data_IF_585083314188
#
_entry.id   IF_585083314188
#
_cell.length_a   1.000
_cell.length_b   1.000
_cell.length_c   1.000
_cell.angle_alpha   90.00
_cell.angle_beta   90.00
_cell.angle_gamma   90.00
#
_symmetry.space_group_name_H-M   'P 1'
#
loop_
_entity.id
_entity.type
_entity.pdbx_description
1 polymer ?
#
# COMPACT_ATOMS: atom_id res chain seq x y z
N UNK A 1 20.88 17.39 0.94
CA UNK A 1 19.00 17.49 0.80
C UNK A 1 18.42 18.43 2.24
N UNK A 2 18.64 19.70 2.20
CA UNK A 2 17.97 20.41 3.58
C UNK A 2 17.13 19.55 4.20
N UNK A 3 17.28 19.78 5.72
CA UNK A 3 16.03 19.51 6.43
C UNK A 3 14.67 21.12 5.92
N UNK A 4 14.10 20.29 5.37
CA UNK A 4 12.93 21.31 5.23
C UNK A 4 12.15 21.16 6.09
N UNK A 5 11.91 22.14 6.88
CA UNK A 5 11.09 22.69 8.17
C UNK A 5 9.85 22.23 8.06
N UNK A 6 9.62 21.75 9.76
CA UNK A 6 8.08 21.09 10.17
C UNK A 6 6.45 21.47 8.90
N UNK A 7 6.75 22.63 8.95
CA UNK A 7 5.96 23.25 8.50
C UNK A 7 5.82 23.50 6.47
N UNK A 8 6.85 23.03 5.48
CA UNK A 8 7.05 23.19 4.91
C UNK A 8 6.32 21.10 4.30
N UNK A 9 6.96 20.85 5.23
CA UNK A 9 6.65 18.83 5.07
C UNK A 9 5.05 18.53 4.89
N UNK A 10 4.39 19.47 5.85
CA UNK A 10 2.92 19.06 6.39
C UNK A 10 2.29 19.54 5.04
N UNK A 11 3.24 20.37 3.97
CA UNK A 11 2.55 20.66 2.38
C UNK A 11 2.17 19.60 1.63
N UNK A 12 3.20 18.14 1.77
CA UNK A 12 3.57 17.67 0.75
C UNK A 12 2.25 16.57 0.86
N UNK A 13 2.17 16.09 2.19
CA UNK A 13 1.05 14.78 2.84
C UNK A 13 0.38 15.44 4.13
N UNK A 14 -1.26 15.78 4.36
CA UNK A 14 -0.98 16.56 5.01
C UNK A 14 -1.57 15.33 6.16
N UNK A 15 -1.92 16.15 7.29
CA UNK A 15 -2.54 15.31 8.19
C UNK A 15 -3.93 14.70 8.01
N UNK A 16 -4.53 15.20 7.45
CA UNK A 16 -6.06 14.50 7.31
C UNK A 16 -5.90 13.70 6.24
N UNK A 17 -4.86 14.13 5.12
CA UNK A 17 -4.83 12.99 3.87
C UNK A 17 -4.32 11.26 4.73
N UNK A 18 -3.01 11.43 6.10
CA UNK A 18 -2.30 10.54 6.18
C UNK A 18 -3.65 9.49 7.15
N UNK A 19 -4.34 10.18 8.00
CA UNK A 19 -5.64 9.65 8.69
C UNK A 19 -6.36 9.40 7.96
N UNK A 20 -6.76 9.55 6.30
CA UNK A 20 -7.41 8.92 5.74
C UNK A 20 -7.16 7.55 4.83
N UNK A 21 -5.92 7.72 4.23
CA UNK A 21 -4.87 6.77 3.79
C UNK A 21 -4.92 5.38 4.61
N UNK A 22 -4.41 5.50 6.02
CA UNK A 22 -4.33 5.29 7.20
C UNK A 22 -5.38 4.09 7.13
N UNK A 23 -6.66 4.55 6.92
CA UNK A 23 -8.04 3.04 6.86
C UNK A 23 -8.05 2.99 5.67
N UNK A 24 -7.55 3.39 4.40
CA UNK A 24 -7.54 2.41 3.39
C UNK A 24 -6.01 1.43 3.15
N UNK A 25 -4.97 1.77 4.32
CA UNK A 25 -3.59 0.80 4.15
C UNK A 25 -4.39 -0.57 3.59
N UNK A 26 -5.60 -2.05 4.21
CA UNK A 26 -5.80 -3.04 3.98
C UNK A 26 -6.51 -3.60 2.60
N UNK A 27 -6.88 -2.16 2.10
CA UNK A 27 -7.46 -2.27 0.72
C UNK A 27 -6.41 -1.96 -0.24
N UNK A 28 -5.28 -1.28 -0.16
CA UNK A 28 -4.12 -1.38 -0.77
C UNK A 28 -3.05 -2.57 -0.68
N UNK A 29 -3.33 -3.15 0.58
CA UNK A 29 -2.65 -4.43 0.59
C UNK A 29 -3.51 -5.82 -0.28
N UNK A 30 -5.18 -5.77 0.17
CA UNK A 30 -5.85 -6.36 -0.93
C UNK A 30 -5.42 -6.55 -2.24
N UNK A 31 -5.41 -5.08 -2.68
CA UNK A 31 -5.21 -4.57 -4.37
C UNK A 31 -3.81 -5.13 -5.01
N UNK A 32 -2.85 -4.68 -4.21
CA UNK A 32 -1.58 -5.26 -4.45
C UNK A 32 -1.09 -6.99 -4.06
N UNK A 33 -1.75 -8.12 -3.47
CA UNK A 33 -1.86 -8.70 -3.50
C UNK A 33 -2.09 -9.50 -5.02
N UNK A 34 -3.47 -9.16 -5.04
CA UNK A 34 -4.42 -9.79 -6.03
C UNK A 34 -3.25 -9.38 -7.74
N UNK A 35 -3.05 -8.11 -7.48
CA UNK A 35 -2.12 -7.76 -8.58
C UNK A 35 -0.63 -8.72 -8.72
N UNK A 36 0.22 -8.46 -7.44
CA UNK A 36 1.10 -9.68 -7.71
C UNK A 36 0.65 -10.93 -8.24
N UNK A 37 -0.34 -11.80 -7.65
CA UNK A 37 -0.98 -13.00 -8.04
C UNK A 37 -1.02 -12.86 -9.44
N UNK A 38 -1.38 -11.85 -10.06
CA UNK A 38 -1.88 -11.91 -11.40
C UNK A 38 -0.61 -11.40 -12.53
N UNK A 39 0.47 -10.69 -12.00
CA UNK A 39 1.87 -10.77 -12.15
C UNK A 39 2.86 -12.35 -12.51
N UNK A 40 2.32 -13.50 -11.47
CA UNK A 40 3.01 -14.11 -11.01
C UNK A 40 2.78 -15.11 -12.37
N UNK A 41 1.21 -15.44 -12.66
CA UNK A 41 -0.14 -16.23 -13.31
C UNK A 41 0.50 -15.69 -14.67
N UNK A 42 0.85 -14.33 -15.06
CA UNK A 42 1.47 -14.22 -16.79
C UNK A 42 2.98 -14.54 -16.78
N UNK A 43 3.47 -15.28 -15.46
CA UNK A 43 4.90 -15.18 -15.75
C UNK A 43 5.90 -13.66 -16.04
N UNK A 44 5.39 -12.62 -15.71
CA UNK A 44 5.92 -11.55 -15.45
C UNK A 44 7.05 -11.31 -14.17
N UNK A 45 6.51 -12.14 -13.42
CA UNK A 45 7.29 -12.56 -11.86
C UNK A 45 7.24 -13.95 -11.25
N UNK A 46 8.49 -13.89 -11.00
CA UNK A 46 8.16 -15.72 -10.97
C UNK A 46 7.93 -15.99 -9.55
N UNK A 47 7.46 -17.42 -9.51
CA UNK A 47 6.80 -17.81 -8.05
C UNK A 47 7.96 -17.41 -6.91
N UNK A 48 9.20 -17.54 -7.03
CA UNK A 48 9.88 -17.08 -5.66
C UNK A 48 9.65 -15.63 -5.35
N UNK A 49 9.93 -14.49 -6.46
CA UNK A 49 9.59 -13.36 -6.08
C UNK A 49 8.34 -13.08 -5.37
N UNK A 50 7.26 -13.54 -6.30
CA UNK A 50 6.27 -13.26 -5.84
C UNK A 50 5.27 -14.23 -4.38
N UNK A 51 6.00 -14.99 -4.18
CA UNK A 51 5.80 -15.35 -2.57
C UNK A 51 6.87 -14.46 -1.83
N UNK A 52 7.51 -13.98 -1.95
CA UNK A 52 8.36 -13.36 -1.13
C UNK A 52 7.69 -12.04 -0.97
N UNK A 53 7.49 -11.19 -1.70
CA UNK A 53 6.38 -10.27 -1.71
C UNK A 53 5.03 -10.76 -1.11
N UNK A 54 4.36 -11.74 -1.39
CA UNK A 54 3.19 -11.99 -0.66
C UNK A 54 3.47 -12.20 1.23
N UNK A 55 4.44 -12.71 1.73
CA UNK A 55 5.09 -12.93 2.99
C UNK A 55 5.02 -11.56 3.66
N UNK A 56 5.89 -10.62 2.73
CA UNK A 56 5.95 -9.02 3.28
C UNK A 56 4.52 -8.51 2.83
N UNK A 57 3.92 -8.82 2.36
CA UNK A 57 2.52 -8.11 2.70
C UNK A 57 1.83 -8.64 3.84
N UNK A 58 1.70 -9.82 4.45
CA UNK A 58 1.25 -10.31 5.57
C UNK A 58 1.86 -10.06 6.46
N UNK A 59 3.54 -10.05 6.67
CA UNK A 59 3.81 -9.11 7.51
C UNK A 59 3.43 -7.28 7.84
N UNK A 60 3.56 -6.80 6.95
CA UNK A 60 3.00 -5.46 6.87
C UNK A 60 1.74 -5.34 7.26
N UNK A 61 0.59 -6.09 6.90
CA UNK A 61 -0.60 -6.36 7.38
C UNK A 61 -0.78 -6.64 9.16
N UNK A 62 -0.17 -7.40 9.52
CA UNK A 62 0.12 -7.67 10.88
C UNK A 62 0.44 -6.26 11.48
N UNK A 63 1.45 -5.56 11.08
CA UNK A 63 2.15 -4.19 11.31
C UNK A 63 1.21 -3.31 11.27
N UNK A 64 0.03 -3.33 10.49
CA UNK A 64 -1.02 -2.32 10.55
C UNK A 64 -1.92 -2.98 10.99
N UNK A 65 -1.92 -4.11 11.77
CA UNK A 65 -3.29 -4.55 12.78
C UNK A 65 -3.18 -4.50 13.93
N UNK A 66 -1.30 -4.36 14.30
CA UNK A 66 -0.81 -4.18 15.23
C UNK A 66 -0.58 -2.27 15.80
N UNK A 67 -1.30 -1.76 15.27
CA UNK A 67 -1.46 -0.31 15.32
C UNK A 67 -0.05 0.44 14.91
N UNK A 68 0.95 -0.54 14.11
CA UNK A 68 2.58 0.33 14.20
C UNK A 68 2.89 0.69 12.97
N UNK A 69 1.49 0.27 11.96
CA UNK A 69 2.17 0.76 10.43
C UNK A 69 2.10 2.48 10.50
N UNK A 70 3.55 2.63 9.89
CA UNK A 70 3.34 4.63 10.03
C UNK A 70 3.47 4.47 8.53
N UNK A 71 3.17 6.09 8.54
CA UNK A 71 2.73 6.81 6.78
C UNK A 71 3.88 7.74 7.14
N UNK A 72 5.24 7.69 6.11
CA UNK A 72 5.70 8.46 6.06
C UNK A 72 5.63 9.99 5.46
N UNK A 73 5.12 10.98 6.03
CA UNK A 73 5.27 11.80 5.40
C UNK A 73 5.58 12.91 4.31
N UNK A 74 6.45 12.25 4.20
CA UNK A 74 7.16 13.05 3.38
C UNK A 74 6.88 11.80 1.47
N UNK A 75 6.60 10.81 1.68
CA UNK A 75 6.23 10.23 0.68
C UNK A 75 4.61 9.55 0.52
N UNK A 76 4.16 9.74 1.45
CA UNK A 76 2.72 9.00 1.72
C UNK A 76 2.56 7.56 1.56
N UNK A 77 0.81 6.76 1.64
CA UNK A 77 1.03 5.52 1.84
C UNK A 77 1.92 4.54 0.79
N UNK A 78 1.17 5.06 -0.20
CA UNK A 78 1.66 3.95 -1.45
C UNK A 78 3.34 3.76 -1.32
N UNK A 79 4.24 4.78 -0.98
CA UNK A 79 5.28 5.16 -1.18
C UNK A 79 5.91 4.11 -0.03
N UNK A 80 5.16 4.29 0.95
CA UNK A 80 5.49 3.70 2.34
C UNK A 80 5.57 2.21 1.93
N UNK A 81 4.28 1.85 1.83
CA UNK A 81 3.71 0.63 1.68
C UNK A 81 5.55 0.17 0.65
N UNK A 82 5.18 0.27 -0.62
CA UNK A 82 6.56 0.19 -1.22
C UNK A 82 7.95 -0.09 -0.94
N UNK A 83 8.02 0.45 0.22
CA UNK A 83 9.26 0.85 0.67
C UNK A 83 9.40 -0.15 1.45
N UNK A 84 8.50 -0.65 2.34
CA UNK A 84 8.20 -1.69 3.54
C UNK A 84 8.32 -3.23 2.30
N UNK A 85 7.98 -3.23 1.80
CA UNK A 85 7.48 -4.48 0.74
C UNK A 85 8.98 -4.58 0.37
N UNK A 86 10.08 -3.97 -0.44
CA UNK A 86 11.18 -3.87 -0.43
C UNK A 86 12.70 -4.34 0.35
N UNK A 87 12.20 -3.85 1.59
CA UNK A 87 13.08 -3.90 2.76
C UNK A 87 12.77 -5.51 3.25
N UNK A 88 11.56 -5.76 3.02
CA UNK A 88 11.18 -7.42 3.56
C UNK A 88 10.85 -8.16 2.89
N UNK A 89 11.12 -8.27 1.39
CA UNK A 89 10.72 -8.90 -0.13
C UNK A 89 12.36 -9.10 -0.43
N UNK A 90 13.22 -7.96 -0.39
CA UNK A 90 14.06 -7.69 -0.53
C UNK A 90 13.97 -6.83 -2.01
N UNK A 91 15.34 -6.37 -2.68
CA UNK A 91 15.14 -5.13 -3.51
C UNK A 91 14.67 -5.92 -4.84
N UNK A 92 15.18 -6.72 -5.36
CA UNK A 92 14.51 -7.44 -7.19
C UNK A 92 13.57 -8.16 -7.19
N UNK A 93 12.69 -8.61 -5.29
CA UNK A 93 11.25 -8.82 -5.23
C UNK A 93 10.35 -7.30 -5.67
N UNK A 94 10.90 -6.82 -4.54
CA UNK A 94 9.91 -5.67 -3.82
C UNK A 94 9.44 -4.45 -4.96
N UNK A 95 10.71 -4.18 -5.48
CA UNK A 95 10.41 -3.63 -7.06
C UNK A 95 9.56 -4.34 -7.98
N UNK A 96 9.57 -5.15 -8.44
CA UNK A 96 8.61 -5.85 -9.37
C UNK A 96 7.04 -5.90 -8.87
N UNK A 97 6.82 -5.39 -7.74
CA UNK A 97 5.50 -5.18 -7.30
C UNK A 97 5.00 -4.36 -7.95
N UNK A 98 5.12 -3.34 -8.33
CA UNK A 98 4.48 -1.87 -9.04
C UNK A 98 4.70 -2.30 -10.83
N UNK A 99 5.36 -3.63 -11.33
CA UNK A 99 5.52 -3.77 -12.55
C UNK A 99 3.93 -3.42 -13.37
N UNK A 100 3.81 -3.10 -14.21
CA UNK A 100 2.72 -3.14 -15.68
C UNK A 100 1.82 -2.45 -14.59
N UNK A 101 1.91 -1.63 -13.55
CA UNK A 101 0.85 -0.57 -12.59
C UNK A 101 1.19 0.69 -12.96
N UNK A 102 0.16 1.43 -12.53
CA UNK A 102 0.95 2.92 -12.23
C UNK A 102 -0.02 3.37 -11.06
N UNK A 103 0.46 4.56 -10.80
CA UNK A 103 -0.37 4.83 -9.54
C UNK A 103 -1.91 5.38 -9.46
N UNK A 104 -2.46 6.04 -10.50
CA UNK A 104 -3.77 5.96 -11.12
C UNK A 104 -4.91 4.98 -10.72
N UNK A 105 -4.41 3.85 -11.58
CA UNK A 105 -4.99 2.46 -11.30
C UNK A 105 -5.12 2.35 -9.99
N UNK A 106 -4.05 2.35 -9.42
CA UNK A 106 -3.84 1.74 -8.06
C UNK A 106 -4.84 2.29 -6.66
N UNK A 107 -4.45 3.74 -6.71
CA UNK A 107 -5.92 4.38 -6.39
C UNK A 107 -6.76 4.30 -6.50
N UNK A 108 -7.22 4.25 -7.60
CA UNK A 108 -8.65 4.02 -7.67
C UNK A 108 -9.61 2.97 -7.39
N UNK A 109 -8.91 1.60 -7.46
CA UNK A 109 -8.55 0.25 -6.98
C UNK A 109 -8.86 0.34 -5.68
N UNK A 110 -7.96 1.13 -4.78
CA UNK A 110 -7.86 1.45 -3.16
C UNK A 110 -9.34 1.99 -2.42
N UNK A 111 -9.54 3.01 -3.07
CA UNK A 111 -10.45 4.10 -2.83
C UNK A 111 -12.18 3.13 -3.27
N UNK A 112 -11.53 2.91 -4.38
CA UNK A 112 -13.60 1.77 -4.71
C UNK A 112 -13.46 0.85 -3.62
N UNK A 113 -12.65 0.04 -3.29
CA UNK A 113 -12.87 -1.47 -2.42
C UNK A 113 -12.99 -0.41 -1.50
N UNK A 114 -12.75 0.56 -0.74
CA UNK A 114 -12.98 1.50 0.68
C UNK A 114 -14.31 1.92 0.55
N UNK A 115 -14.57 2.53 -0.51
CA UNK A 115 -16.25 3.29 -0.33
C UNK A 115 -17.03 1.52 -0.48
N UNK A 116 -16.66 1.07 -0.91
CA UNK A 116 -17.45 -0.25 -0.91
C UNK A 116 -18.07 -0.70 -0.09
N UNK A 117 -16.77 -0.76 0.97
CA UNK A 117 -16.97 -1.80 2.10
C UNK A 117 -17.72 -0.87 2.84
N UNK A 118 -16.99 0.76 3.14
CA UNK A 118 -17.96 1.83 3.73
C UNK A 118 -19.35 1.67 3.69
N UNK A 119 -19.94 1.70 2.20
CA UNK A 119 -21.55 1.52 1.93
C UNK A 119 -22.27 0.24 2.52
N UNK A 120 -21.58 -1.06 1.90
CA UNK A 120 -22.06 -1.79 2.89
C UNK A 120 -22.39 -1.92 4.75
N UNK A 121 -21.25 -1.19 4.75
CA UNK A 121 -21.64 -1.04 6.43
C UNK A 121 -22.83 0.01 7.10
N UNK A 122 -22.74 0.97 6.32
CA UNK A 122 -24.16 2.13 6.06
C UNK A 122 -25.14 1.29 5.78
N UNK A 123 -25.06 0.78 4.89
CA UNK A 123 -26.28 -0.49 4.98
C UNK A 123 -27.08 -1.35 5.82
N UNK A 124 -25.95 -1.76 6.02
CA UNK A 124 -26.38 -3.00 7.49
C UNK A 124 -26.98 -2.39 8.75
N UNK A 125 -26.54 -1.13 9.05
CA UNK A 125 -26.66 -0.29 10.01
C UNK A 125 -27.89 0.84 10.17
N UNK A 126 -28.40 0.83 8.93
CA UNK A 126 -29.56 1.48 8.27
C UNK A 126 -31.22 0.53 8.92
#
# INVERSE_FOLDING_TARGET
MAELSLEVQTLIVSDRQRELDLAMVPYDLWGTRAHVLMLEKQQIVDRAKARAILIALNQIEKEWNDQQFEIDPQRGAQLTLEKKIVELAGEQAGLSTHTARSRNDQVMVTETLYIRDRLVQLWHDA
#
